data_IF_848736831757
#
_entry.id   IF_848736831757
#
_cell.length_a   1.000
_cell.length_b   1.000
_cell.length_c   1.000
_cell.angle_alpha   90.00
_cell.angle_beta   90.00
_cell.angle_gamma   90.00
#
_symmetry.space_group_name_H-M   'P 1'
#
loop_
_entity.id
_entity.type
_entity.pdbx_description
1 polymer ?
#
# COMPACT_ATOMS: atom_id res chain seq x y z
N UNK A 1 -7.51 -19.05 40.40
CA UNK A 1 -8.15 -19.38 39.10
C UNK A 1 -8.53 -18.48 37.47
N UNK A 2 -8.75 -17.48 38.44
CA UNK A 2 -8.98 -16.34 36.57
C UNK A 2 -7.69 -16.28 36.18
N UNK A 3 -6.37 -16.63 36.79
CA UNK A 3 -4.99 -15.96 36.63
C UNK A 3 -4.61 -16.93 35.43
N UNK A 4 -5.22 -18.40 35.48
CA UNK A 4 -4.71 -19.74 34.50
C UNK A 4 -4.77 -19.22 33.10
N UNK A 5 -6.78 -18.51 33.67
CA UNK A 5 -7.94 -18.21 32.30
C UNK A 5 -6.86 -16.77 31.44
N UNK A 6 -6.83 -16.12 31.66
CA UNK A 6 -5.77 -15.41 31.11
C UNK A 6 -4.63 -15.81 30.66
N UNK A 7 -3.80 -16.39 31.28
CA UNK A 7 -2.68 -16.62 30.36
C UNK A 7 -3.52 -17.46 29.29
N UNK A 8 -4.14 -18.54 29.37
CA UNK A 8 -4.16 -19.22 28.29
C UNK A 8 -4.95 -17.92 27.27
N UNK A 9 -5.90 -17.06 27.44
CA UNK A 9 -5.96 -16.25 26.60
C UNK A 9 -5.26 -15.50 25.46
N UNK A 10 -4.12 -15.03 26.76
CA UNK A 10 -3.19 -14.88 26.01
C UNK A 10 -2.20 -15.63 25.03
N UNK A 11 -2.03 -16.53 25.82
CA UNK A 11 -0.77 -17.54 24.75
C UNK A 11 -1.77 -17.44 23.22
N UNK A 12 -2.78 -17.89 23.25
CA UNK A 12 -3.81 -17.90 21.99
C UNK A 12 -3.86 -16.62 20.95
N UNK A 13 -3.45 -15.70 21.91
CA UNK A 13 -3.67 -14.19 21.20
C UNK A 13 -2.48 -14.56 20.27
N UNK A 14 -1.22 -14.48 21.52
CA UNK A 14 0.05 -14.67 20.77
C UNK A 14 0.19 -15.73 19.79
N UNK A 15 -0.54 -17.02 20.00
CA UNK A 15 0.05 -18.00 18.62
C UNK A 15 -0.85 -17.55 17.73
N UNK A 16 -2.08 -16.94 17.45
CA UNK A 16 -2.81 -16.21 16.69
C UNK A 16 -1.89 -15.27 15.99
N UNK A 17 -1.18 -14.67 16.52
CA UNK A 17 -0.27 -13.86 16.14
C UNK A 17 0.88 -14.01 15.31
N UNK A 18 1.70 -15.06 15.89
CA UNK A 18 2.74 -15.53 15.08
C UNK A 18 2.25 -16.57 14.10
N UNK A 19 1.42 -17.19 14.30
CA UNK A 19 0.71 -17.94 13.01
C UNK A 19 0.38 -16.70 12.08
N UNK A 20 -0.71 -15.40 12.13
CA UNK A 20 -0.90 -14.66 11.54
C UNK A 20 0.54 -14.00 10.34
N UNK A 21 1.52 -13.65 11.49
CA UNK A 21 2.85 -13.51 10.65
C UNK A 21 3.79 -14.13 10.01
N UNK A 22 3.86 -15.44 10.11
CA UNK A 22 3.83 -16.17 8.94
C UNK A 22 3.44 -16.87 8.34
N UNK A 23 2.10 -16.67 8.28
CA UNK A 23 0.89 -16.75 7.32
C UNK A 23 1.08 -15.49 6.34
N UNK A 24 1.01 -14.55 7.28
CA UNK A 24 1.23 -13.31 6.17
C UNK A 24 2.55 -13.17 5.24
N UNK A 25 3.44 -13.61 5.56
CA UNK A 25 5.41 -14.04 4.81
C UNK A 25 4.70 -14.91 3.92
N UNK A 26 3.90 -15.80 4.03
CA UNK A 26 3.72 -17.22 2.93
C UNK A 26 2.69 -16.67 1.91
N UNK A 27 1.78 -15.45 2.38
CA UNK A 27 0.93 -15.12 1.38
C UNK A 27 1.51 -14.19 0.58
N UNK A 28 2.21 -13.53 1.45
CA UNK A 28 3.46 -12.45 0.24
C UNK A 28 3.92 -13.32 -0.82
N UNK A 29 4.93 -14.43 -0.07
CA UNK A 29 5.98 -15.11 -1.05
C UNK A 29 5.00 -15.40 -2.19
N UNK A 30 3.54 -16.20 -2.12
CA UNK A 30 3.13 -16.95 -2.77
C UNK A 30 2.55 -15.84 -3.77
N UNK A 31 1.83 -14.88 -3.27
CA UNK A 31 1.65 -13.66 -4.03
C UNK A 31 2.19 -13.15 -5.26
N UNK A 32 3.93 -13.23 -4.77
CA UNK A 32 4.68 -12.94 -5.79
C UNK A 32 5.49 -13.69 -6.47
N UNK A 33 4.83 -15.11 -6.23
CA UNK A 33 5.32 -15.72 -7.49
C UNK A 33 3.87 -15.96 -8.47
N UNK A 34 3.00 -15.63 -7.87
CA UNK A 34 2.12 -15.16 -8.89
C UNK A 34 1.80 -14.70 -9.35
N UNK A 35 2.10 -13.33 -9.13
CA UNK A 35 2.41 -11.69 -9.90
C UNK A 35 3.59 -12.13 -10.85
N UNK A 36 4.66 -12.99 -10.61
CA UNK A 36 5.68 -13.32 -11.90
C UNK A 36 4.82 -14.07 -12.71
N UNK A 37 4.45 -14.80 -12.65
CA UNK A 37 3.67 -15.93 -13.72
C UNK A 37 2.45 -15.16 -14.61
N UNK A 38 1.87 -14.21 -13.72
CA UNK A 38 1.40 -13.17 -14.48
C UNK A 38 0.98 -12.01 -13.82
N UNK A 39 1.93 -11.12 -14.80
CA UNK A 39 1.85 -9.68 -14.34
C UNK A 39 0.62 -9.13 -14.08
N UNK A 40 -0.26 -8.94 -14.53
CA UNK A 40 -1.20 -8.25 -14.70
C UNK A 40 -2.17 -8.53 -13.40
N UNK A 41 -2.14 -9.26 -12.41
CA UNK A 41 -2.67 -9.39 -11.10
C UNK A 41 -1.79 -8.29 -10.39
N UNK A 42 -0.80 -7.98 -10.60
CA UNK A 42 0.22 -6.85 -9.61
C UNK A 42 -0.09 -5.31 -10.22
N UNK A 43 -0.34 -5.22 -11.49
CA UNK A 43 -0.95 -4.42 -12.18
C UNK A 43 -2.53 -3.63 -11.89
N UNK A 44 -3.34 -4.89 -11.50
CA UNK A 44 -4.85 -4.59 -11.28
C UNK A 44 -4.37 -4.19 -9.83
N UNK A 45 -3.93 -4.83 -8.83
CA UNK A 45 -3.33 -4.18 -7.22
C UNK A 45 -3.25 -3.37 -7.53
N UNK A 46 -1.86 -2.81 -7.94
CA UNK A 46 -1.43 -1.15 -7.54
C UNK A 46 -2.51 -0.19 -8.37
N UNK A 47 -3.28 -0.83 -9.23
CA UNK A 47 -4.31 0.23 -9.98
C UNK A 47 -5.36 0.18 -8.98
N UNK A 48 -5.84 -0.68 -8.25
CA UNK A 48 -6.96 -0.58 -7.04
C UNK A 48 -6.06 0.45 -5.98
N UNK A 49 -5.09 0.00 -5.42
CA UNK A 49 -4.33 0.97 -4.65
C UNK A 49 -4.63 2.09 -5.06
N UNK A 50 -3.96 2.49 -5.92
CA UNK A 50 -3.82 3.87 -6.27
C UNK A 50 -5.39 4.71 -6.51
N UNK A 51 -6.21 3.99 -6.99
CA UNK A 51 -7.93 4.73 -7.32
C UNK A 51 -8.06 4.64 -5.41
N UNK A 52 -7.99 3.74 -4.46
CA UNK A 52 -8.12 4.17 -2.96
C UNK A 52 -7.84 5.48 -2.54
N UNK A 53 -6.81 5.71 -3.22
CA UNK A 53 -5.60 7.12 -2.73
C UNK A 53 -6.46 8.00 -3.02
N UNK A 54 -6.69 8.02 -4.28
CA UNK A 54 -7.52 9.08 -4.81
C UNK A 54 -9.11 9.04 -4.10
N UNK A 55 -9.64 8.89 -3.76
CA UNK A 55 -10.57 8.54 -2.96
C UNK A 55 -10.95 8.84 -1.25
N UNK A 56 -9.54 9.26 -0.94
CA UNK A 56 -9.27 9.64 0.32
C UNK A 56 -9.93 11.21 0.90
N UNK A 57 -10.45 11.56 1.50
CA UNK A 57 -11.34 12.83 2.18
C UNK A 57 -10.42 13.36 3.24
N UNK A 58 -9.82 12.66 3.56
CA UNK A 58 -9.04 13.00 5.16
C UNK A 58 -7.51 13.01 4.88
N UNK A 59 -6.92 14.19 5.30
CA UNK A 59 -5.07 13.67 5.43
C UNK A 59 -4.70 14.17 6.23
N UNK A 60 -3.94 13.63 7.06
CA UNK A 60 -2.70 13.68 8.20
C UNK A 60 -1.31 13.95 6.95
N UNK A 61 -0.56 14.54 8.01
CA UNK A 61 1.17 14.71 7.68
C UNK A 61 1.49 13.01 7.57
N UNK A 62 1.10 12.51 8.61
CA UNK A 62 1.49 10.82 8.69
C UNK A 62 0.72 10.14 7.54
N UNK A 63 -0.12 10.27 7.15
CA UNK A 63 -1.05 9.52 6.18
C UNK A 63 -0.19 9.71 5.43
N UNK A 64 0.03 11.18 4.73
CA UNK A 64 0.66 11.64 3.45
C UNK A 64 1.87 10.85 3.15
N UNK A 65 2.83 11.30 4.11
CA UNK A 65 4.10 10.72 4.86
C UNK A 65 4.04 8.58 4.34
N UNK A 66 3.20 7.99 5.05
CA UNK A 66 2.85 6.68 4.64
C UNK A 66 2.32 6.19 3.11
N UNK A 67 1.37 6.89 2.72
CA UNK A 67 1.05 6.56 1.40
C UNK A 67 2.43 6.87 0.54
N UNK A 68 2.89 7.92 0.61
CA UNK A 68 3.90 8.38 -0.39
C UNK A 68 4.94 7.03 -0.55
N UNK A 69 5.43 6.60 0.30
CA UNK A 69 5.95 5.63 0.91
C UNK A 69 5.45 4.30 0.29
N UNK A 70 4.39 4.17 0.29
CA UNK A 70 4.06 2.98 -0.29
C UNK A 70 3.75 2.92 -1.78
N UNK A 71 3.53 4.12 -2.12
CA UNK A 71 3.69 4.46 -3.68
C UNK A 71 5.10 4.53 -4.39
N UNK A 72 5.91 4.71 -3.49
CA UNK A 72 7.33 4.63 -3.72
C UNK A 72 7.78 2.85 -4.33
N UNK A 73 7.40 2.32 -2.81
CA UNK A 73 7.62 1.07 -3.30
C UNK A 73 7.02 0.11 -3.93
N UNK A 74 5.53 0.38 -4.41
CA UNK A 74 5.07 -0.05 -5.50
C UNK A 74 5.24 -0.16 -6.90
N UNK A 75 5.94 1.12 -6.57
CA UNK A 75 6.70 1.70 -7.97
C UNK A 75 8.22 1.18 -8.21
N UNK A 76 8.58 0.52 -7.28
CA UNK A 76 10.11 -0.53 -7.46
C UNK A 76 8.93 -2.27 -7.47
N UNK A 77 8.33 -1.89 -7.42
CA UNK A 77 7.49 -3.61 -7.41
C UNK A 77 7.23 -3.59 -8.92
N UNK A 78 6.28 -2.43 -9.54
CA UNK A 78 6.49 -2.55 -10.82
C UNK A 78 7.57 -2.71 -11.40
N UNK A 79 8.63 -2.17 -11.66
CA UNK A 79 10.39 -2.13 -12.33
C UNK A 79 10.75 -3.40 -12.22
N UNK A 80 10.21 -3.99 -11.14
CA UNK A 80 11.42 -5.28 -10.34
C UNK A 80 10.59 -6.54 -11.62
N UNK A 81 9.15 -6.23 -11.68
CA UNK A 81 8.08 -7.10 -13.09
C UNK A 81 8.37 -6.62 -14.19
N UNK A 82 8.86 -5.85 -14.71
CA UNK A 82 9.03 -5.58 -16.19
C UNK A 82 9.55 -6.61 -16.91
N UNK A 83 10.33 -7.36 -16.60
CA UNK A 83 11.41 -8.51 -17.74
C UNK A 83 10.00 -9.47 -17.46
N UNK A 84 9.33 -9.56 -17.02
CA UNK A 84 8.38 -10.91 -16.61
C UNK A 84 6.96 -10.10 -17.51
N UNK A 85 7.11 -9.08 -18.05
CA UNK A 85 5.67 -8.24 -18.99
C UNK A 85 5.74 -8.41 -20.58
N UNK A 86 4.43 -8.51 -20.64
CA UNK A 86 4.14 -8.42 -22.43
C UNK A 86 4.02 -6.57 -22.52
N UNK A 87 3.78 -6.82 -24.22
CA UNK A 87 4.10 -4.97 -24.72
C UNK A 87 2.66 -4.72 -24.13
N UNK A 88 1.94 -5.44 -24.00
CA UNK A 88 0.71 -4.82 -23.24
C UNK A 88 0.70 -4.34 -22.18
N UNK A 89 1.49 -5.19 -21.07
CA UNK A 89 1.60 -4.78 -19.66
C UNK A 89 2.60 -3.64 -19.69
N UNK A 90 3.51 -3.89 -20.45
CA UNK A 90 4.46 -2.71 -19.79
C UNK A 90 3.98 -1.43 -20.15
N UNK A 91 2.81 -1.44 -21.50
CA UNK A 91 2.03 -0.18 -21.70
C UNK A 91 1.22 0.54 -20.45
N UNK A 92 0.57 -0.96 -19.80
CA UNK A 92 -0.34 -0.27 -18.79
C UNK A 92 0.83 0.04 -17.37
N UNK A 93 1.85 -1.13 -17.38
CA UNK A 93 2.72 -0.27 -16.32
C UNK A 93 3.36 0.68 -16.43
N UNK A 94 3.85 1.45 -17.79
CA UNK A 94 4.19 3.03 -17.76
C UNK A 94 3.17 3.87 -17.61
N UNK A 95 2.05 3.48 -18.18
CA UNK A 95 0.75 4.53 -17.47
C UNK A 95 0.68 5.00 -15.93
N UNK A 96 0.85 3.44 -15.43
CA UNK A 96 0.08 3.09 -14.18
C UNK A 96 1.17 4.14 -13.49
N UNK A 97 3.17 3.78 -13.98
CA UNK A 97 4.09 4.69 -12.70
C UNK A 97 3.26 6.44 -12.79
N UNK A 98 3.36 6.61 -14.33
CA UNK A 98 3.16 8.19 -14.29
C UNK A 98 1.96 8.33 -13.54
N UNK A 99 0.89 7.46 -13.64
CA UNK A 99 -0.51 7.84 -12.42
C UNK A 99 0.05 8.09 -10.90
N UNK A 100 0.92 6.73 -10.62
CA UNK A 100 2.37 6.61 -9.17
C UNK A 100 2.39 8.04 -8.82
N UNK A 101 3.43 8.83 -10.08
CA UNK A 101 4.20 10.64 -9.97
C UNK A 101 3.39 11.14 -9.68
N UNK A 102 2.29 11.34 -10.16
CA UNK A 102 1.02 11.99 -10.04
C UNK A 102 0.55 12.18 -8.62
N UNK A 103 0.28 11.21 -8.22
CA UNK A 103 -0.18 10.91 -6.98
C UNK A 103 0.60 11.66 -5.70
N UNK A 104 2.01 11.13 -5.84
CA UNK A 104 3.04 11.49 -5.09
C UNK A 104 2.91 13.16 -5.21
N UNK A 105 2.92 13.56 -6.20
CA UNK A 105 3.29 14.95 -6.47
C UNK A 105 2.10 15.82 -5.82
N UNK A 106 0.82 15.20 -5.78
CA UNK A 106 -0.20 15.75 -4.94
C UNK A 106 -0.70 15.22 -3.84
N UNK A 107 0.20 14.49 -3.23
CA UNK A 107 0.16 13.93 -1.65
C UNK A 107 1.81 14.83 -1.26
N UNK A 108 2.52 15.56 -1.89
CA UNK A 108 3.66 16.08 -1.12
C UNK A 108 2.49 17.46 -1.57
N UNK A 109 2.19 18.09 -2.11
CA UNK A 109 1.72 19.05 -1.97
C UNK A 109 0.70 19.32 -0.94
N UNK A 110 -0.25 18.51 -0.99
CA UNK A 110 -0.99 18.15 0.40
C UNK A 110 0.19 18.40 1.56
N UNK A 111 0.75 17.69 1.63
CA UNK A 111 1.93 17.28 3.06
C UNK A 111 2.59 18.96 3.21
N UNK A 112 2.97 19.38 2.51
CA UNK A 112 3.28 20.89 2.38
C UNK A 112 2.70 22.24 3.14
N UNK A 113 1.22 21.34 2.80
CA UNK A 113 0.08 22.69 3.13
C UNK A 113 -0.70 22.28 4.48
N UNK A 114 -0.10 21.38 5.12
CA UNK A 114 -0.74 20.98 6.46
C UNK A 114 0.61 21.15 7.18
N UNK A 115 0.07 22.20 8.14
CA UNK A 115 0.49 23.11 9.41
C UNK A 115 0.10 22.77 10.49
N UNK A 116 -0.80 21.94 10.65
CA UNK A 116 -1.26 21.70 12.15
C UNK A 116 -1.05 20.49 12.51
N UNK A 117 -1.10 19.68 13.41
CA UNK A 117 -1.36 18.30 13.94
C UNK A 117 -2.69 17.82 14.18
N UNK A 118 -3.39 17.88 12.88
CA UNK A 118 -4.67 17.53 12.67
C UNK A 118 -5.20 17.12 11.43
N UNK A 119 -6.15 16.28 11.16
CA UNK A 119 -6.78 15.69 9.81
C UNK A 119 -7.29 16.99 8.97
N UNK A 120 -7.13 17.08 8.00
CA UNK A 120 -7.25 17.76 6.94
C UNK A 120 -8.23 17.64 5.87
N UNK A 121 -9.13 18.29 5.30
CA UNK A 121 -10.59 17.98 4.42
C UNK A 121 -9.43 18.08 3.20
N UNK A 122 -9.81 17.38 2.05
CA UNK A 122 -9.42 17.75 0.81
C UNK A 122 -9.63 19.43 0.43
N UNK A 123 -10.76 19.99 0.68
CA UNK A 123 -11.46 21.13 0.05
C UNK A 123 -10.03 21.81 1.00
N UNK A 124 -9.66 21.75 2.13
CA UNK A 124 -8.83 22.82 2.72
C UNK A 124 -7.51 23.00 2.05
N UNK A 125 -6.69 21.40 1.36
CA UNK A 125 -5.38 20.92 0.59
C UNK A 125 -5.63 21.48 -1.05
N UNK A 126 -6.54 22.09 -1.25
CA UNK A 126 -6.78 22.11 -2.54
C UNK A 126 -6.41 23.15 -3.29
N UNK A 127 -6.06 24.62 -2.31
CA UNK A 127 -5.84 25.81 -2.21
C UNK A 127 -4.72 26.59 -1.76
#
# INVERSE_FOLDING_TARGET
>A
MYGGAIIIVLLVIFLGWCLGTVWGEWGLKRGAEAEKKNPQLLLDRISEGVFNTQRLKLFTKESCDTIINDLRTVKVQIFNHLQYMDKYQLKDANKLSKDIDAEIDRLEHYKAHIVEDRAYKLEELRY
#
